data_IF_599443946497
#
_entry.id   IF_599443946497
#
_cell.length_a   1.000
_cell.length_b   1.000
_cell.length_c   1.000
_cell.angle_alpha   90.00
_cell.angle_beta   90.00
_cell.angle_gamma   90.00
#
_symmetry.space_group_name_H-M   'P 1'
#
loop_
_entity.id
_entity.type
_entity.pdbx_description
1 polymer ?
#
# COMPACT_ATOMS: atom_id res chain seq x y z
N UNK A 1 -7.17 0.05 -14.78
CA UNK A 1 -6.17 0.86 -14.19
C UNK A 1 -5.14 2.16 -15.07
N UNK A 2 -5.71 1.73 -16.21
CA UNK A 2 -5.45 3.00 -16.87
C UNK A 2 -6.72 3.96 -17.35
N UNK A 3 -6.79 5.16 -17.45
CA UNK A 3 -7.55 5.93 -18.17
C UNK A 3 -7.71 5.73 -20.01
N UNK A 4 -8.27 6.96 -20.20
CA UNK A 4 -8.50 7.00 -21.63
C UNK A 4 -7.08 8.07 -21.95
N UNK A 5 -6.64 8.04 -21.19
CA UNK A 5 -5.67 9.67 -21.83
C UNK A 5 -4.29 9.03 -21.42
N UNK A 6 -5.03 7.67 -21.17
CA UNK A 6 -3.19 6.65 -20.09
C UNK A 6 -2.47 7.02 -19.27
N UNK A 7 -3.07 8.10 -18.21
CA UNK A 7 -2.74 7.86 -16.96
C UNK A 7 -3.39 6.65 -15.99
N UNK A 8 -2.68 6.69 -14.60
CA UNK A 8 -3.18 5.62 -14.03
C UNK A 8 -4.00 6.42 -13.50
N UNK A 9 -5.12 5.54 -13.08
CA UNK A 9 -6.79 6.10 -12.13
C UNK A 9 -6.42 5.94 -10.86
N UNK A 10 -7.27 6.52 -10.22
CA UNK A 10 -7.54 6.56 -8.46
C UNK A 10 -7.06 5.30 -7.88
N UNK A 11 -8.11 4.26 -8.75
CA UNK A 11 -7.84 2.70 -8.52
C UNK A 11 -6.33 2.31 -8.61
N UNK A 12 -5.70 2.46 -9.51
CA UNK A 12 -4.25 1.74 -9.61
C UNK A 12 -3.18 2.89 -8.50
N UNK A 13 -3.22 3.67 -7.86
CA UNK A 13 -2.58 5.22 -7.09
C UNK A 13 -3.35 4.50 -5.65
N UNK A 14 -4.29 3.85 -5.52
CA UNK A 14 -5.00 3.36 -4.15
C UNK A 14 -4.02 2.13 -4.24
N UNK A 15 -4.15 1.15 -5.09
CA UNK A 15 -3.65 -0.14 -4.98
C UNK A 15 -2.45 -0.71 -4.97
N UNK A 16 -1.67 0.62 -5.25
CA UNK A 16 -0.39 0.59 -5.10
C UNK A 16 0.09 1.30 -2.75
N UNK A 17 -0.74 1.81 -2.78
CA UNK A 17 -0.60 1.99 -1.33
C UNK A 17 -1.19 0.89 -0.54
N UNK A 18 -2.44 0.19 -0.93
CA UNK A 18 -2.89 -0.68 -0.51
C UNK A 18 -2.10 -1.67 0.12
N UNK A 19 -0.87 -2.21 -1.43
CA UNK A 19 -0.29 -2.87 -1.18
C UNK A 19 0.66 -2.80 -0.57
N UNK A 20 1.28 -1.81 0.43
CA UNK A 20 2.15 -1.30 0.59
C UNK A 20 1.87 -1.09 2.23
N UNK A 21 0.47 -0.89 2.77
CA UNK A 21 -0.05 -0.79 4.02
C UNK A 21 0.11 -2.44 4.09
N UNK A 22 -0.82 -3.36 3.79
CA UNK A 22 -0.70 -4.53 4.32
C UNK A 22 0.50 -5.72 4.36
N UNK A 23 1.87 -4.95 3.42
CA UNK A 23 2.70 -5.63 3.65
C UNK A 23 3.79 -4.69 4.63
N UNK A 24 3.32 -3.48 4.95
CA UNK A 24 4.57 -2.45 5.94
C UNK A 24 4.19 -3.15 7.04
N UNK A 25 3.25 -3.72 7.44
CA UNK A 25 2.95 -4.23 9.26
C UNK A 25 3.76 -5.29 9.46
N UNK A 26 4.77 -5.61 8.66
CA UNK A 26 5.75 -6.80 8.67
C UNK A 26 7.20 -5.68 9.48
N UNK A 27 7.71 -6.57 10.34
CA UNK A 27 8.98 -6.12 11.45
C UNK A 27 9.73 -7.76 11.68
N UNK A 28 10.98 -7.19 11.65
CA UNK A 28 12.18 -8.75 11.87
C UNK A 28 11.97 -8.84 13.70
N UNK A 29 11.96 -7.71 14.55
CA UNK A 29 11.53 -7.91 15.93
C UNK A 29 10.17 -8.43 16.42
N UNK A 30 9.01 -8.44 15.76
CA UNK A 30 7.74 -8.79 16.11
C UNK A 30 7.75 -10.21 16.09
N UNK A 31 8.07 -10.95 16.96
CA UNK A 31 8.07 -12.80 16.70
C UNK A 31 6.90 -12.84 17.92
N UNK A 32 6.14 -11.56 18.27
CA UNK A 32 5.12 -11.87 19.51
C UNK A 32 3.81 -11.75 19.24
N UNK A 33 3.43 -11.65 17.80
CA UNK A 33 2.52 -11.88 17.10
C UNK A 33 1.74 -12.42 16.67
N UNK A 34 1.67 -14.07 16.63
CA UNK A 34 1.41 -14.92 15.71
C UNK A 34 0.18 -15.10 16.22
N UNK A 35 -0.93 -15.77 14.86
CA UNK A 35 -0.19 -16.16 13.49
C UNK A 35 -0.05 -14.83 12.83
N UNK A 36 -0.70 -13.39 12.99
CA UNK A 36 -0.32 -12.58 12.32
C UNK A 36 0.93 -11.52 12.59
N UNK A 37 1.63 -12.33 11.75
CA UNK A 37 3.55 -12.21 11.95
C UNK A 37 3.42 -10.49 11.15
N UNK A 38 2.79 -10.22 10.73
CA UNK A 38 2.61 -8.80 9.37
C UNK A 38 3.13 -9.15 8.40
N UNK A 39 3.20 -8.03 7.63
CA UNK A 39 3.56 -8.10 6.42
C UNK A 39 2.08 -8.39 5.04
N UNK A 40 3.25 -8.80 4.00
CA UNK A 40 1.82 -9.30 3.04
C UNK A 40 0.82 -10.69 3.14
N UNK A 41 -0.01 -10.43 3.83
CA UNK A 41 -0.78 -11.38 4.53
C UNK A 41 -2.52 -11.22 4.04
N UNK A 42 -2.74 -9.96 3.78
CA UNK A 42 -4.04 -9.81 3.34
C UNK A 42 -4.84 -9.34 4.62
N UNK A 43 -3.97 -9.46 5.86
CA UNK A 43 -4.70 -8.79 6.95
C UNK A 43 -5.90 -6.99 6.47
N UNK A 44 -4.92 -6.51 6.19
CA UNK A 44 -5.60 -5.61 5.50
C UNK A 44 -6.89 -5.23 4.93
N UNK A 45 -7.55 -6.66 4.40
CA UNK A 45 -8.37 -6.38 3.16
C UNK A 45 -9.58 -7.56 4.15
N UNK A 46 -8.83 -8.81 4.58
CA UNK A 46 -9.72 -9.33 5.88
C UNK A 46 -10.13 -8.97 6.89
N UNK A 47 -9.33 -7.98 7.84
CA UNK A 47 -9.36 -7.51 9.18
C UNK A 47 -10.28 -6.08 9.05
N UNK A 48 -11.46 -6.01 9.71
CA UNK A 48 -12.56 -4.83 9.78
C UNK A 48 -11.54 -4.29 10.80
N UNK A 49 -10.58 -4.33 11.95
CA UNK A 49 -10.20 -3.71 13.22
C UNK A 49 -8.61 -2.83 12.00
N UNK A 50 -8.29 -3.53 11.00
CA UNK A 50 -7.09 -2.92 10.35
C UNK A 50 -7.25 -2.02 9.54
N UNK A 51 -8.60 -1.95 8.80
CA UNK A 51 -8.69 -1.32 7.63
C UNK A 51 -9.45 -0.31 8.44
N UNK A 52 -10.00 -0.01 9.70
CA UNK A 52 -10.62 1.02 10.21
C UNK A 52 -9.37 1.61 10.89
N UNK A 53 -8.06 1.28 10.98
CA UNK A 53 -7.32 2.32 11.84
C UNK A 53 -6.89 3.63 11.16
N UNK A 54 -6.71 4.27 11.76
CA UNK A 54 -6.26 6.00 10.88
C UNK A 54 -5.01 5.95 10.04
N UNK A 55 -4.20 5.04 10.38
CA UNK A 55 -3.27 5.25 9.04
C UNK A 55 -3.85 4.56 7.84
N UNK A 56 -5.32 3.98 8.16
CA UNK A 56 -5.47 3.42 6.19
C UNK A 56 -6.72 4.30 6.01
N UNK A 57 -7.15 5.53 6.68
CA UNK A 57 -7.49 6.53 6.22
C UNK A 57 -7.58 7.04 4.41
N UNK A 58 -9.04 6.62 3.60
CA UNK A 58 -9.35 6.92 2.79
C UNK A 58 -9.12 5.78 1.65
N UNK A 59 -8.29 4.56 2.53
CA UNK A 59 -8.35 3.15 1.78
C UNK A 59 -9.91 2.34 1.58
N UNK A 60 -10.93 2.86 2.34
CA UNK A 60 -12.25 2.14 2.97
C UNK A 60 -12.73 1.56 1.18
N UNK A 61 -12.72 2.68 0.74
CA UNK A 61 -13.22 2.55 -0.98
C UNK A 61 -13.09 1.65 -1.81
N UNK A 62 -11.81 1.36 -1.84
CA UNK A 62 -11.09 0.37 -2.43
C UNK A 62 -10.88 -0.90 -1.69
N UNK A 63 -10.77 -0.91 -0.65
CA UNK A 63 -11.21 -1.85 0.27
C UNK A 63 -12.09 -2.97 -0.20
N UNK A 64 -13.54 -2.16 -0.89
CA UNK A 64 -15.02 -2.74 -0.96
C UNK A 64 -14.26 -3.07 -2.17
N UNK A 65 -13.45 -2.35 -3.35
CA UNK A 65 -13.51 -2.82 -4.49
C UNK A 65 -12.71 -3.84 -5.10
N UNK A 66 -11.42 -3.95 -4.17
CA UNK A 66 -10.86 -5.20 -4.01
C UNK A 66 -11.29 -6.48 -3.63
N UNK A 67 -11.65 -6.42 -2.60
CA UNK A 67 -13.00 -7.43 -2.19
C UNK A 67 -13.56 -7.91 -2.83
N UNK A 68 -14.56 -6.84 -3.57
CA UNK A 68 -15.42 -7.66 -4.64
C UNK A 68 -14.49 -8.43 -6.09
N UNK A 69 -13.64 -7.60 -5.91
CA UNK A 69 -12.39 -8.62 -7.24
C UNK A 69 -12.42 -9.88 -6.46
N UNK A 70 -11.87 -10.04 -5.38
CA UNK A 70 -11.60 -11.06 -4.71
C UNK A 70 -12.52 -12.28 -4.86
N UNK A 71 -13.58 -11.69 -4.23
CA UNK A 71 -14.78 -12.65 -4.97
C UNK A 71 -15.10 -12.62 -5.87
N UNK A 72 -14.65 -12.08 -6.90
CA UNK A 72 -15.46 -12.41 -8.35
C UNK A 72 -14.51 -13.34 -9.08
N UNK A 73 -13.14 -13.02 -8.21
CA UNK A 73 -11.85 -14.14 -8.91
C UNK A 73 -12.40 -15.64 -8.39
N UNK A 74 -12.48 -15.99 -6.84
CA UNK A 74 -12.96 -16.96 -6.09
C UNK A 74 -14.29 -17.83 -7.00
N UNK A 75 -15.33 -16.85 -7.27
CA UNK A 75 -16.37 -17.49 -8.37
C UNK A 75 -16.04 -18.18 -9.51
N UNK A 76 -15.44 -17.98 -9.92
CA UNK A 76 -14.77 -18.60 -11.55
C UNK A 76 -14.07 -19.38 -10.92
N UNK A 77 -13.63 -20.31 -9.48
CA UNK A 77 -12.53 -21.09 -9.55
C UNK A 77 -11.43 -20.56 -9.49
N UNK A 78 -11.00 -19.78 -9.56
CA UNK A 78 -9.69 -19.12 -9.26
C UNK A 78 -8.81 -19.54 -7.72
N UNK A 79 -8.18 -19.93 -7.14
CA UNK A 79 -7.73 -20.21 -6.17
C UNK A 79 -6.99 -18.48 -5.62
N UNK A 80 -7.32 -17.41 -5.73
CA UNK A 80 -5.93 -16.18 -5.47
C UNK A 80 -6.48 -16.21 -3.43
N UNK A 81 -5.59 -15.60 -3.02
CA UNK A 81 -5.42 -15.73 -1.89
C UNK A 81 -5.46 -13.66 -1.72
N UNK A 82 -6.22 -13.44 -0.30
CA UNK A 82 -6.41 -11.86 -0.60
C UNK A 82 -4.93 -11.20 -0.30
N UNK A 83 -3.85 -11.41 -0.21
CA UNK A 83 -2.52 -11.50 -0.08
C UNK A 83 -1.96 -10.97 -1.30
N UNK A 84 -2.18 -12.47 -1.93
CA UNK A 84 -1.89 -12.05 -3.46
C UNK A 84 -2.33 -11.41 -4.45
N UNK A 85 -3.57 -11.33 -4.16
CA UNK A 85 -4.42 -10.25 -4.68
C UNK A 85 -4.05 -8.75 -4.79
N UNK A 86 -3.66 -8.15 -3.76
CA UNK A 86 -3.28 -7.12 -3.22
C UNK A 86 -2.06 -7.08 -3.40
N UNK A 87 -1.05 -7.72 -3.93
CA UNK A 87 0.50 -7.44 -4.21
C UNK A 87 0.31 -7.36 -5.92
N UNK A 88 -0.48 -8.99 -5.97
CA UNK A 88 -0.56 -8.32 -7.90
C UNK A 88 -1.21 -7.01 -8.38
N UNK A 89 -2.25 -6.76 -7.61
CA UNK A 89 -3.14 -5.12 -7.96
C UNK A 89 -2.42 -4.02 -7.57
N UNK A 90 -0.96 -3.61 -6.89
CA UNK A 90 -0.09 -2.95 -6.55
C UNK A 90 1.05 -2.91 -7.40
N UNK A 91 1.39 -3.97 -8.05
CA UNK A 91 2.31 -3.99 -9.03
C UNK A 91 1.96 -3.75 -10.44
N UNK A 92 0.20 -4.45 -10.74
CA UNK A 92 -0.17 -3.44 -11.84
C UNK A 92 -0.30 -2.12 -11.48
N UNK A 93 -0.61 -1.85 -10.45
CA UNK A 93 -0.93 -0.06 -10.31
C UNK A 93 0.21 0.37 -10.69
N UNK A 94 1.39 -0.09 -10.31
CA UNK A 94 2.66 0.85 -11.05
C UNK A 94 2.92 0.62 -11.84
N UNK A 95 2.74 -0.64 -12.84
CA UNK A 95 3.06 -1.02 -14.67
C UNK A 95 2.17 0.16 -15.26
N UNK A 96 0.49 0.48 -14.47
CA UNK A 96 -0.39 1.14 -15.15
C UNK A 96 0.19 3.07 -15.19
N UNK A 97 0.88 3.39 -14.38
CA UNK A 97 1.18 4.30 -13.56
C UNK A 97 2.48 4.84 -15.34
N UNK A 98 1.98 6.14 -16.05
CA UNK A 98 3.20 6.31 -16.64
C UNK A 98 4.79 5.76 -16.04
N UNK A 99 5.53 5.47 -17.15
CA UNK A 99 7.17 5.22 -16.49
C UNK A 99 7.52 4.44 -15.75
N UNK A 100 6.27 3.84 -14.67
CA UNK A 100 6.36 2.31 -14.03
C UNK A 100 6.49 0.98 -14.19
N UNK A 101 7.56 0.53 -14.05
CA UNK A 101 7.92 -0.85 -14.24
C UNK A 101 8.17 -1.93 -13.08
N UNK A 102 7.57 -2.92 -13.32
CA UNK A 102 7.43 -4.20 -12.28
C UNK A 102 8.48 -5.03 -13.15
N UNK A 103 9.18 -6.01 -11.60
CA UNK A 103 10.02 -7.04 -12.00
C UNK A 103 8.98 -8.38 -12.01
N UNK A 104 9.27 -9.16 -11.00
CA UNK A 104 8.58 -10.83 -10.94
C UNK A 104 7.87 -10.46 -9.61
N UNK A 105 6.63 -10.85 -10.16
CA UNK A 105 5.58 -11.08 -8.67
C UNK A 105 4.99 -12.56 -8.37
N UNK A 106 5.68 -12.50 -7.40
CA UNK A 106 5.61 -14.39 -6.87
C UNK A 106 4.21 -13.78 -5.77
N UNK A 107 3.73 -14.73 -5.73
CA UNK A 107 2.60 -15.66 -5.63
C UNK A 107 2.84 -16.75 -4.36
N UNK A 108 1.42 -17.10 -3.95
CA UNK A 108 2.01 -18.28 -2.43
C UNK A 108 1.22 -17.79 -1.10
N UNK A 109 1.35 -16.87 -1.83
CA UNK A 109 1.39 -16.08 -0.11
C UNK A 109 -0.44 -16.74 0.67
N UNK A 110 -0.26 -16.94 2.13
CA UNK A 110 -1.21 -17.04 2.75
C UNK A 110 -1.65 -15.96 3.43
N UNK A 111 -3.02 -16.16 3.68
CA UNK A 111 -4.26 -15.12 4.27
C UNK A 111 -4.45 -15.28 5.84
N UNK A 112 -4.43 -14.16 6.41
CA UNK A 112 -4.94 -14.27 7.69
C UNK A 112 -5.79 -12.87 7.91
N UNK A 113 -6.70 -13.07 9.01
CA UNK A 113 -7.95 -12.38 9.19
C UNK A 113 -7.64 -11.28 10.26
N UNK A 114 -6.35 -11.94 10.75
CA UNK A 114 -5.91 -11.42 12.43
C UNK A 114 -5.20 -10.10 11.74
N UNK A 115 -5.80 -8.66 12.42
CA UNK A 115 -5.12 -7.50 12.48
C UNK A 115 -3.38 -7.58 12.63
N UNK A 116 -2.55 -7.10 11.36
CA UNK A 116 -1.30 -6.65 11.87
C UNK A 116 -1.31 -6.03 13.16
N UNK A 117 -0.10 -5.75 13.80
CA UNK A 117 0.35 -5.20 15.13
C UNK A 117 -0.01 -3.70 14.58
N UNK A 118 0.10 -2.71 15.41
CA UNK A 118 -0.04 -1.48 15.73
C UNK A 118 1.12 -0.70 15.83
N UNK A 119 1.29 0.60 14.96
CA UNK A 119 2.10 1.06 14.91
C UNK A 119 3.57 0.85 13.93
N UNK A 120 3.37 0.32 12.97
CA UNK A 120 4.29 -0.15 12.19
C UNK A 120 4.15 0.10 10.68
N UNK A 121 3.18 1.21 10.38
CA UNK A 121 3.27 1.84 9.58
C UNK A 121 3.54 3.32 9.77
N UNK A 122 4.31 4.28 8.91
CA UNK A 122 5.11 5.20 8.69
C UNK A 122 3.75 6.32 9.24
N UNK A 123 3.63 6.95 10.43
CA UNK A 123 2.82 7.60 10.58
C UNK A 123 2.98 9.09 9.34
N UNK A 124 1.71 9.28 9.18
CA UNK A 124 1.65 10.91 8.53
C UNK A 124 2.00 11.37 8.20
N UNK A 125 2.73 12.22 7.24
CA UNK A 125 3.72 13.48 7.28
C UNK A 125 3.25 14.73 7.62
N UNK A 126 3.54 15.35 8.92
CA UNK A 126 3.76 16.80 8.78
C UNK A 126 4.90 17.81 9.12
N UNK A 127 4.80 18.93 8.66
CA UNK A 127 6.16 19.48 8.97
C UNK A 127 6.62 19.05 10.20
N UNK A 128 8.08 18.67 10.79
CA UNK A 128 8.41 17.99 12.06
C UNK A 128 8.39 16.30 12.34
N UNK A 129 7.86 15.93 11.20
CA UNK A 129 8.05 14.44 10.77
C UNK A 129 9.76 13.78 11.44
N UNK A 130 10.26 13.52 12.51
CA UNK A 130 11.56 13.24 12.64
C UNK A 130 12.26 11.85 11.52
N UNK A 131 12.86 12.18 10.95
CA UNK A 131 13.30 10.81 9.49
C UNK A 131 14.26 10.41 10.32
N UNK A 132 14.42 10.20 11.28
CA UNK A 132 15.46 8.64 11.61
C UNK A 132 14.48 8.07 12.67
N UNK A 133 13.08 8.98 12.99
CA UNK A 133 12.36 7.30 13.15
C UNK A 133 11.71 7.16 12.15
N UNK A 134 11.28 7.95 11.29
CA UNK A 134 10.99 6.75 9.41
C UNK A 134 12.31 5.59 9.40
N UNK A 135 13.59 6.21 9.29
CA UNK A 135 14.61 5.48 9.12
C UNK A 135 14.46 4.14 9.56
N UNK A 136 14.24 4.10 10.90
CA UNK A 136 14.35 3.05 11.84
C UNK A 136 13.37 1.99 11.70
N UNK A 137 12.16 2.90 11.28
CA UNK A 137 10.74 1.78 10.70
C UNK A 137 11.17 1.17 9.51
N UNK A 138 11.79 1.47 8.69
CA UNK A 138 12.18 0.95 7.78
C UNK A 138 13.34 -0.05 7.59
N UNK A 139 14.15 0.41 8.36
CA UNK A 139 14.92 -0.70 9.06
C UNK A 139 15.12 -1.89 10.04
N UNK A 140 13.83 -1.44 10.97
CA UNK A 140 13.32 -2.27 11.46
C UNK A 140 12.32 -3.84 10.06
N UNK A 141 12.08 -3.34 9.23
CA UNK A 141 11.46 -4.00 8.09
C UNK A 141 12.69 -4.80 7.40
N UNK A 142 13.99 -4.29 7.79
CA UNK A 142 14.97 -4.78 6.70
C UNK A 142 15.66 -3.85 5.38
N UNK A 143 15.26 -2.60 5.50
CA UNK A 143 15.37 -2.14 3.99
C UNK A 143 16.47 -1.03 4.62
N UNK A 144 17.47 -0.63 3.93
CA UNK A 144 18.30 0.32 3.90
C UNK A 144 17.40 1.90 3.80
N UNK A 145 18.74 2.99 4.42
CA UNK A 145 17.99 4.71 3.55
C UNK A 145 18.05 4.30 1.86
N UNK A 146 18.84 3.82 1.72
CA UNK A 146 18.81 3.80 -0.29
C UNK A 146 17.59 3.21 -0.17
N UNK A 147 16.90 1.94 -0.32
CA UNK A 147 15.90 1.63 -0.63
C UNK A 147 14.21 2.19 0.29
N UNK A 148 14.85 3.02 1.57
CA UNK A 148 13.72 4.18 1.77
C UNK A 148 14.08 5.27 0.87
N UNK A 149 14.65 5.74 0.49
CA UNK A 149 14.65 6.70 -0.99
C UNK A 149 13.82 6.41 -2.13
N UNK A 150 14.31 5.10 -2.33
CA UNK A 150 13.47 4.05 -3.83
C UNK A 150 12.01 4.19 -3.32
N UNK A 151 11.72 3.54 -2.26
CA UNK A 151 10.33 3.60 -1.99
C UNK A 151 9.23 4.98 -1.93
N UNK A 152 10.02 5.62 -1.68
CA UNK A 152 9.45 6.98 -1.39
C UNK A 152 9.14 7.74 -2.86
N UNK A 153 9.67 7.12 -4.01
CA UNK A 153 9.19 7.41 -5.34
C UNK A 153 7.58 7.14 -5.72
N UNK A 154 7.08 5.86 -5.13
CA UNK A 154 5.67 5.83 -4.79
C UNK A 154 5.10 7.09 -4.96
N UNK A 155 5.48 8.08 -4.37
CA UNK A 155 4.68 9.20 -4.06
C UNK A 155 4.59 10.04 -5.29
N UNK A 156 5.60 10.15 -6.04
CA UNK A 156 5.56 10.65 -7.61
C UNK A 156 3.85 10.32 -7.93
N UNK A 157 3.50 9.12 -8.10
CA UNK A 157 1.73 8.85 -8.78
C UNK A 157 0.97 9.20 -7.73
N UNK A 158 1.10 9.96 -6.39
CA UNK A 158 -0.19 10.03 -5.46
C UNK A 158 -0.71 11.54 -5.64
N UNK A 159 -2.19 11.43 -5.11
CA UNK A 159 -2.83 12.77 -4.41
C UNK A 159 -3.26 13.07 -3.91
N UNK A 160 -3.11 14.27 -3.69
CA UNK A 160 -3.63 14.66 -2.23
C UNK A 160 -5.42 14.50 -2.01
N UNK A 161 -5.55 13.63 -1.04
CA UNK A 161 -6.85 13.43 -1.16
C UNK A 161 -7.80 14.67 -0.07
N UNK A 162 -6.93 15.52 0.50
CA UNK A 162 -7.79 16.46 1.15
C UNK A 162 -6.58 17.69 1.72
N UNK A 163 -6.83 18.88 1.77
CA UNK A 163 -5.79 19.64 1.44
C UNK A 163 -4.71 19.62 3.18
N UNK A 164 -3.78 19.76 2.27
CA UNK A 164 -2.19 19.39 3.25
C UNK A 164 -1.64 20.35 3.99
N UNK A 165 -1.13 20.59 5.29
CA UNK A 165 -0.29 21.25 5.84
C UNK A 165 0.43 22.35 4.76
N UNK A 166 0.98 23.30 4.10
CA UNK A 166 1.44 24.07 3.19
C UNK A 166 0.93 24.37 2.06
N UNK A 167 -0.55 24.17 2.21
CA UNK A 167 -1.31 25.14 0.97
C UNK A 167 -2.12 23.97 -0.22
N UNK A 168 -1.42 22.94 -0.09
CA UNK A 168 -1.76 21.70 -0.93
C UNK A 168 -3.25 21.51 -1.04
N UNK A 169 -3.85 21.59 -2.32
CA UNK A 169 -5.07 21.34 -2.68
C UNK A 169 -5.61 19.70 -2.31
N UNK A 170 -6.68 19.30 -2.15
CA UNK A 170 -7.11 18.50 -2.46
C UNK A 170 -7.46 18.01 -4.08
N UNK A 171 -6.64 16.79 -4.28
CA UNK A 171 -7.16 16.59 -6.03
C UNK A 171 -5.79 16.64 -6.53
N UNK A 172 -4.61 17.69 -5.86
CA UNK A 172 -3.78 17.81 -6.16
C UNK A 172 -2.66 16.48 -6.54
N UNK A 173 -2.08 16.02 -7.60
CA UNK A 173 -0.73 15.25 -7.39
C UNK A 173 0.42 15.82 -7.37
N UNK A 174 0.88 14.60 -6.42
CA UNK A 174 1.90 15.02 -4.73
C UNK A 174 3.34 15.25 -6.25
N UNK A 175 2.98 14.87 -7.33
CA UNK A 175 4.81 14.34 -8.06
C UNK A 175 3.88 14.66 -9.47
N UNK A 176 3.81 15.45 -10.29
CA UNK A 176 3.18 15.97 -11.89
C UNK A 176 3.77 15.20 -12.99
N UNK A 177 5.45 15.35 -12.81
CA UNK A 177 5.99 14.45 -14.03
C UNK A 177 6.62 13.64 -14.13
N UNK A 178 5.81 12.54 -14.75
CA UNK A 178 6.66 11.15 -14.56
C UNK A 178 8.06 11.84 -15.85
N UNK A 179 9.51 11.87 -15.07
CA UNK A 179 10.24 11.88 -16.28
C UNK A 179 10.94 13.33 -16.42
N UNK A 180 10.65 14.20 -15.74
CA UNK A 180 11.59 15.53 -15.31
C UNK A 180 12.56 15.39 -14.26
#
# INVERSE_FOLDING_TARGET
>A
MRDSSGQCTDFARAAIRYAFHDAAGYSIRSTTYAPATGGADGSLLLSADEIGRPDNAGLGTYHTQIGQKLQTYRATGNCITAADLIQVAGSLGVLACPGGRIGRVYIGRKDTAQACPDGLLPHAFGAGADHNTILNLFVDKGFSARDLAALMGAHSTSKANFQQAGGIAAGTPQDTTPGT
#
